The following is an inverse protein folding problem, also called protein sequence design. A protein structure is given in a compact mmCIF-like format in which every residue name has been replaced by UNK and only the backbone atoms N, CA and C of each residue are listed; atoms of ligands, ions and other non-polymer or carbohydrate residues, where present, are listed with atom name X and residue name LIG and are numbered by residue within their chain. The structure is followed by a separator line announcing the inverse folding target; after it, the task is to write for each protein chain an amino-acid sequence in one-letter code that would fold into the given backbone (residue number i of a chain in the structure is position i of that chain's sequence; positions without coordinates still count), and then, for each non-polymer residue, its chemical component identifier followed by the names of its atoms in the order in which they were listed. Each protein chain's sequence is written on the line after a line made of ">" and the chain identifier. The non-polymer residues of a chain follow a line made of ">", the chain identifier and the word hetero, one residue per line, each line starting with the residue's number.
data_IF_107905762488
#
_entry.id   IF_107905762488
#
_cell.length_a   1.000
_cell.length_b   1.000
_cell.length_c   1.000
_cell.angle_alpha   90.00
_cell.angle_beta   90.00
_cell.angle_gamma   90.00
#
_symmetry.space_group_name_H-M   'P 1'
#
loop_
_entity.id
_entity.type
_entity.pdbx_description
1 polymer ?
#
# COMPACT_ATOMS: atom_id res chain seq x y z
N UNK A 1 -5.03 -5.71 20.44
CA UNK A 1 -6.53 -6.50 19.45
C UNK A 1 -5.95 -5.48 18.16
N UNK A 2 -5.87 -5.91 17.24
CA UNK A 2 -5.77 -5.43 15.82
C UNK A 2 -7.39 -4.45 15.74
N UNK A 3 -7.33 -3.77 14.64
CA UNK A 3 -8.15 -3.17 14.26
C UNK A 3 -9.13 -4.34 13.99
N UNK A 4 -8.97 -5.55 13.34
CA UNK A 4 -10.31 -6.77 12.94
C UNK A 4 -10.27 -7.18 14.85
N UNK A 5 -9.70 -6.34 15.66
CA UNK A 5 -10.29 -6.68 17.21
C UNK A 5 -11.82 -6.54 17.23
N UNK A 6 -12.41 -5.67 16.34
CA UNK A 6 -13.88 -5.55 16.45
C UNK A 6 -14.56 -6.54 15.36
N UNK A 7 -13.68 -7.47 14.56
CA UNK A 7 -14.10 -8.54 13.72
C UNK A 7 -14.27 -8.17 12.46
N UNK A 8 -14.12 -7.11 11.73
CA UNK A 8 -14.09 -6.18 10.47
C UNK A 8 -12.89 -6.87 9.74
N UNK A 9 -13.21 -7.17 8.19
CA UNK A 9 -11.98 -7.82 7.70
C UNK A 9 -10.85 -6.08 7.76
N UNK A 10 -9.74 -6.49 7.02
CA UNK A 10 -9.00 -5.30 7.00
C UNK A 10 -9.32 -4.91 5.48
N UNK A 11 -8.97 -3.62 5.47
CA UNK A 11 -9.67 -2.53 4.36
C UNK A 11 -8.58 -2.33 3.73
N UNK A 12 -7.88 -2.57 2.27
CA UNK A 12 -6.58 -2.34 1.83
C UNK A 12 -6.78 -1.36 0.83
N UNK A 13 -6.55 -0.50 0.19
CA UNK A 13 -6.91 0.72 -0.85
C UNK A 13 -5.41 0.26 -1.96
N UNK A 14 -5.78 -0.44 -3.11
CA UNK A 14 -5.04 -0.72 -3.98
C UNK A 14 -4.53 0.18 -5.13
N UNK A 15 -3.59 0.67 -5.28
CA UNK A 15 -3.57 2.10 -6.23
C UNK A 15 -2.21 2.16 -7.11
N UNK A 16 -2.25 2.59 -8.37
CA UNK A 16 -0.74 2.76 -9.51
C UNK A 16 -1.34 3.84 -9.68
N UNK A 17 0.23 4.44 -8.99
CA UNK A 17 0.30 5.53 -9.01
C UNK A 17 1.55 5.90 -10.36
N UNK A 18 1.22 7.50 -10.69
CA UNK A 18 2.44 8.06 -11.84
C UNK A 18 1.14 7.28 -13.06
N UNK A 19 2.41 7.49 -14.20
CA UNK A 19 1.55 7.12 -15.73
C UNK A 19 1.74 6.26 -16.67
N UNK A 20 2.26 5.26 -15.72
CA UNK A 20 2.11 4.14 -15.90
C UNK A 20 1.01 3.31 -15.86
N UNK A 21 0.62 2.26 -17.10
CA UNK A 21 -0.65 2.07 -17.60
C UNK A 21 -0.88 0.39 -16.97
N UNK A 22 0.03 0.09 -16.42
CA UNK A 22 0.30 -2.21 -16.25
C UNK A 22 -0.13 -1.93 -14.77
N UNK A 23 -1.35 -2.70 -14.76
CA UNK A 23 -2.03 -3.01 -13.90
C UNK A 23 -2.13 -4.05 -12.87
N UNK A 24 -1.50 -5.30 -14.24
CA UNK A 24 -1.22 -6.93 -13.57
C UNK A 24 -1.11 -7.56 -12.23
N UNK A 25 0.52 -6.51 -12.03
CA UNK A 25 0.99 -7.01 -10.70
C UNK A 25 -0.14 -6.47 -9.37
N UNK A 26 -1.24 -5.32 -9.83
CA UNK A 26 -1.94 -4.55 -8.67
C UNK A 26 -2.72 -5.82 -9.02
N UNK A 27 -3.89 -6.25 -9.74
CA UNK A 27 -4.99 -7.04 -9.51
C UNK A 27 -4.24 -8.90 -9.01
N UNK A 28 -3.31 -8.95 -9.07
CA UNK A 28 -2.40 -10.28 -8.71
C UNK A 28 -3.06 -10.14 -7.20
N UNK A 29 -2.47 -9.18 -6.67
CA UNK A 29 -2.04 -8.41 -5.36
C UNK A 29 -3.48 -8.82 -4.38
N UNK A 30 -4.03 -8.21 -5.13
CA UNK A 30 -5.45 -7.38 -4.83
C UNK A 30 -6.46 -8.98 -4.55
N UNK A 31 -6.22 -9.99 -5.43
CA UNK A 31 -6.91 -10.52 -5.23
C UNK A 31 -6.31 -12.01 -4.28
N UNK A 32 -5.37 -11.59 -4.00
CA UNK A 32 -4.74 -12.41 -3.16
C UNK A 32 -5.22 -12.02 -1.85
N UNK A 33 -5.14 -10.72 -1.28
CA UNK A 33 -5.53 -10.16 -0.32
C UNK A 33 -7.32 -10.49 0.17
N UNK A 34 -8.05 -10.60 -0.99
CA UNK A 34 -9.15 -10.55 -1.11
C UNK A 34 -9.77 -12.04 -0.36
N UNK A 35 -8.71 -13.50 -1.16
CA UNK A 35 -9.07 -14.57 -0.67
C UNK A 35 -8.45 -14.87 0.70
N UNK A 36 -7.43 -13.90 1.01
CA UNK A 36 -6.92 -14.05 2.76
C UNK A 36 -8.52 -13.07 3.95
N UNK A 37 -9.41 -12.35 2.99
CA UNK A 37 -9.99 -11.93 3.81
C UNK A 37 -10.15 -10.66 4.04
N UNK A 38 -9.29 -10.14 3.66
CA UNK A 38 -9.52 -8.69 3.46
C UNK A 38 -10.14 -7.77 2.36
N UNK A 39 -10.72 -6.93 2.92
CA UNK A 39 -11.43 -6.15 1.59
C UNK A 39 -10.42 -5.31 1.30
N UNK A 40 -10.98 -5.28 -0.34
CA UNK A 40 -10.01 -4.22 -1.32
C UNK A 40 -10.38 -3.17 -2.01
N UNK A 41 -10.02 -1.95 -1.78
CA UNK A 41 -10.48 -1.36 -2.38
C UNK A 41 -9.71 -0.30 -3.43
N UNK A 42 -10.23 -0.52 -4.91
CA UNK A 42 -9.28 -0.31 -6.20
C UNK A 42 -9.29 1.12 -6.53
N UNK A 43 -8.36 1.75 -5.80
CA UNK A 43 -8.52 3.18 -6.59
C UNK A 43 -8.27 3.22 -8.05
N UNK A 44 -7.53 2.42 -9.06
CA UNK A 44 -8.01 2.86 -10.32
C UNK A 44 -5.91 2.93 -11.15
N UNK A 45 -6.28 3.06 -11.92
CA UNK A 45 -4.91 3.55 -12.44
C UNK A 45 -4.37 4.82 -12.63
N UNK A 46 -3.28 5.58 -12.23
CA UNK A 46 -2.69 6.84 -12.51
C UNK A 46 -2.96 7.88 -11.46
N UNK A 47 -3.26 7.24 -10.38
CA UNK A 47 -3.84 8.27 -9.15
C UNK A 47 -2.44 9.02 -8.73
N UNK A 48 -2.87 10.31 -8.46
CA UNK A 48 -2.27 11.35 -8.23
C UNK A 48 -2.06 11.13 -6.00
N UNK A 49 -0.62 11.04 -5.71
CA UNK A 49 -0.71 11.33 -4.27
C UNK A 49 -2.17 12.06 -3.56
N UNK A 50 -2.27 12.88 -3.71
CA UNK A 50 -3.58 13.63 -3.52
C UNK A 50 -4.79 12.78 -3.19
N UNK A 51 -5.03 12.38 -4.57
CA UNK A 51 -6.18 11.39 -4.43
C UNK A 51 -6.05 10.13 -3.65
N UNK A 52 -5.28 9.50 -3.50
CA UNK A 52 -4.71 8.38 -2.67
C UNK A 52 -5.25 8.50 -1.23
N UNK A 53 -4.75 9.91 -0.56
CA UNK A 53 -5.09 10.38 0.60
C UNK A 53 -6.47 10.60 0.47
N UNK A 54 -7.08 11.26 -0.24
CA UNK A 54 -8.44 11.83 -0.13
C UNK A 54 -9.26 10.40 -0.03
N UNK A 55 -9.30 9.56 -0.75
CA UNK A 55 -9.71 7.88 -0.79
C UNK A 55 -9.62 7.21 0.36
N UNK A 56 -8.16 7.41 1.15
CA UNK A 56 -7.99 6.87 2.83
C UNK A 56 -8.77 6.75 3.56
N UNK A 57 -9.12 8.67 3.67
CA UNK A 57 -9.69 8.79 4.55
C UNK A 57 -10.91 8.57 4.05
N UNK A 58 -12.02 8.66 3.24
CA UNK A 58 -12.72 8.82 2.48
C UNK A 58 -13.80 6.99 3.21
N UNK A 59 -12.67 5.98 2.34
CA UNK A 59 -12.93 4.57 2.84
C UNK A 59 -12.64 3.53 4.17
N UNK A 60 -11.83 4.69 4.94
CA UNK A 60 -11.73 4.33 6.45
C UNK A 60 -10.45 3.44 6.06
N UNK A 61 -9.21 3.14 5.23
CA UNK A 61 -8.35 2.44 4.76
C UNK A 61 -7.56 2.06 5.99
N UNK A 62 -7.19 0.39 6.30
CA UNK A 62 -6.12 0.15 7.21
C UNK A 62 -4.87 0.80 6.25
N UNK A 63 -4.80 0.19 5.22
CA UNK A 63 -3.25 -0.03 5.02
C UNK A 63 -3.44 0.39 3.37
N UNK A 64 -2.21 1.32 2.72
CA UNK A 64 -2.49 1.71 1.26
C UNK A 64 -1.24 1.02 0.09
N UNK A 65 -1.55 0.12 -0.29
CA UNK A 65 -0.82 -0.78 -1.25
C UNK A 65 -0.68 0.37 -2.57
N UNK A 66 0.27 0.92 -3.21
CA UNK A 66 0.74 1.20 -4.06
C UNK A 66 1.75 0.51 -4.96
N UNK A 67 1.03 0.39 -6.42
CA UNK A 67 2.04 -0.11 -7.26
C UNK A 67 3.21 0.54 -8.34
N UNK A 68 4.63 0.48 -8.13
CA UNK A 68 5.26 1.59 -9.24
C UNK A 68 6.31 0.63 -9.97
N UNK A 69 6.05 1.36 -11.35
CA UNK A 69 7.83 0.93 -11.93
C UNK A 69 8.39 1.77 -12.36
N UNK A 70 9.72 1.61 -12.95
CA UNK A 70 10.35 2.42 -13.90
C UNK A 70 11.11 3.90 -12.90
N UNK A 71 11.18 3.23 -11.75
CA UNK A 71 11.86 4.75 -10.91
C UNK A 71 11.07 5.18 -10.46
N UNK A 72 9.85 5.34 -10.44
CA UNK A 72 9.31 6.42 -9.88
C UNK A 72 9.08 6.00 -8.08
N UNK A 73 9.68 4.93 -7.50
CA UNK A 73 9.19 4.60 -6.16
C UNK A 73 10.21 5.85 -5.22
N UNK A 74 11.47 6.45 -5.56
CA UNK A 74 11.93 6.82 -4.94
C UNK A 74 11.36 8.44 -4.91
N UNK A 75 10.38 8.87 -6.11
CA UNK A 75 9.86 10.12 -5.98
C UNK A 75 8.22 10.15 -5.39
N UNK A 76 7.54 9.37 -5.56
CA UNK A 76 6.28 8.93 -5.70
C UNK A 76 6.25 8.60 -4.04
N UNK A 77 6.80 6.84 -4.19
CA UNK A 77 5.65 6.88 -2.68
C UNK A 77 6.62 7.97 -1.70
N UNK A 78 7.23 8.28 -1.65
CA UNK A 78 7.63 9.15 -0.17
C UNK A 78 6.08 10.23 -0.10
N UNK A 79 5.80 11.07 -1.67
CA UNK A 79 5.08 11.69 -2.01
C UNK A 79 3.41 11.39 -1.34
N UNK A 80 3.33 10.21 -1.73
CA UNK A 80 1.98 9.23 -0.81
C UNK A 80 1.80 9.75 0.43
N UNK A 81 3.29 9.00 1.51
CA UNK A 81 3.23 8.87 2.70
C UNK A 81 2.93 10.75 2.79
N UNK A 82 3.96 11.59 2.44
CA UNK A 82 3.70 12.69 2.66
C UNK A 82 2.15 13.77 2.67
N UNK A 83 1.48 13.25 1.63
CA UNK A 83 -0.03 13.60 1.70
C UNK A 83 -1.07 12.90 2.57
N UNK A 84 -0.36 11.58 2.91
CA UNK A 84 -1.50 10.96 3.66
C UNK A 84 -1.17 11.73 5.29
N UNK A 85 0.26 11.96 5.47
CA UNK A 85 0.57 12.79 6.65
C UNK A 85 -0.22 14.24 6.84
N UNK A 86 -0.44 14.73 5.56
CA UNK A 86 -0.64 16.28 5.54
C UNK A 86 -2.34 16.23 5.55
N UNK A 87 -2.97 15.29 5.36
CA UNK A 87 -4.22 15.22 5.53
C UNK A 87 -4.35 14.42 6.93
N UNK A 88 -3.64 14.73 7.61
CA UNK A 88 -3.76 13.69 9.15
C UNK A 88 -4.10 12.11 9.48
N UNK A 89 -4.05 11.64 8.75
CA UNK A 89 -3.72 10.59 8.18
C UNK A 89 -2.21 9.31 8.62
N UNK A 90 -2.53 8.28 9.48
CA UNK A 90 -1.12 7.87 9.67
C UNK A 90 -1.19 6.33 9.13
N UNK A 91 -2.04 6.36 7.73
CA UNK A 91 -2.19 4.53 7.39
C UNK A 91 -0.91 4.47 6.70
N UNK A 92 -0.48 3.38 7.06
CA UNK A 92 0.72 2.25 6.61
C UNK A 92 0.68 2.19 5.39
N UNK A 93 1.84 2.72 4.60
CA UNK A 93 1.75 2.40 2.99
C UNK A 93 3.30 1.21 2.27
N UNK A 94 2.73 0.48 1.72
CA UNK A 94 3.35 -1.05 1.65
C UNK A 94 3.43 -0.36 -0.47
N UNK A 95 4.89 -0.71 -0.55
CA UNK A 95 5.25 -0.60 -2.16
C UNK A 95 5.29 -1.94 -2.66
N UNK A 96 4.65 -1.97 -3.76
CA UNK A 96 4.70 -3.08 -4.66
C UNK A 96 5.80 -3.19 -5.98
N UNK A 97 6.70 -3.84 -6.11
CA UNK A 97 7.03 -3.70 -7.61
C UNK A 97 8.84 -4.10 -7.20
N UNK A 98 9.87 -3.69 -8.21
CA UNK A 98 11.06 -4.37 -8.72
C UNK A 98 11.92 -2.76 -7.90
N UNK A 99 12.06 -3.04 -6.72
CA UNK A 99 12.66 -2.03 -5.45
C UNK A 99 14.40 -2.58 -5.61
N UNK A 100 15.41 -2.30 -6.07
CA UNK A 100 17.17 -2.67 -5.72
C UNK A 100 16.76 -2.34 -3.70
N UNK A 101 17.86 -3.44 -3.74
CA UNK A 101 17.72 -3.32 -2.07
C UNK A 101 18.16 -1.87 -1.23
N UNK A 102 19.14 -1.09 -1.71
CA UNK A 102 19.60 0.22 -1.52
C UNK A 102 18.50 0.76 -1.71
N UNK A 103 17.54 1.18 -1.93
CA UNK A 103 16.66 1.91 -2.68
C UNK A 103 15.13 1.34 -1.12
N UNK A 104 15.07 0.17 -0.88
CA UNK A 104 14.39 -0.02 0.19
C UNK A 104 14.10 0.40 1.18
N UNK A 105 15.70 0.79 1.27
CA UNK A 105 16.33 1.09 2.93
C UNK A 105 15.63 3.31 2.72
N UNK A 106 16.02 2.96 1.58
CA UNK A 106 15.52 5.01 1.44
C UNK A 106 14.16 4.93 1.84
N UNK A 107 13.04 3.78 1.24
CA UNK A 107 12.29 4.07 1.64
C UNK A 107 11.61 3.99 2.80
N UNK A 108 11.67 3.27 3.61
CA UNK A 108 11.72 2.66 4.90
C UNK A 108 12.06 4.50 5.84
N UNK A 109 13.05 4.96 5.09
CA UNK A 109 13.65 6.03 6.03
C UNK A 109 12.69 7.64 5.75
N UNK A 110 12.54 7.35 4.57
CA UNK A 110 10.84 8.08 4.20
C UNK A 110 9.57 7.78 4.57
N UNK A 111 9.07 6.80 5.45
CA UNK A 111 8.28 6.63 5.88
C UNK A 111 7.17 5.09 5.44
N UNK A 112 7.53 4.55 4.31
CA UNK A 112 6.71 3.86 3.63
C UNK A 112 7.28 2.23 4.74
N UNK A 113 5.67 1.42 5.27
CA UNK A 113 6.02 0.85 5.72
C UNK A 113 6.67 -0.68 5.16
N UNK A 114 6.54 -1.31 4.39
CA UNK A 114 7.16 -2.59 3.73
C UNK A 114 6.99 -2.05 2.15
N UNK A 115 8.07 -3.19 1.62
CA UNK A 115 8.42 -3.44 0.33
C UNK A 115 8.43 -5.02 0.00
N UNK A 116 6.90 -4.91 -1.39
CA UNK A 116 7.39 -6.12 -1.79
C UNK A 116 7.34 -5.78 -3.07
N UNK A 117 8.58 -7.28 -3.24
CA UNK A 117 9.18 -7.64 -4.76
C UNK A 117 8.56 -8.92 -6.00
N UNK A 118 8.67 -8.86 -6.73
CA UNK A 118 7.80 -9.47 -7.54
C UNK A 118 7.90 -10.94 -7.17
N UNK A 119 8.82 -11.40 -6.75
CA UNK A 119 8.82 -12.81 -6.19
C UNK A 119 7.81 -13.23 -4.84
N UNK A 120 7.23 -11.81 -4.30
CA UNK A 120 6.88 -12.68 -3.04
C UNK A 120 5.71 -13.14 -3.12
N UNK A 121 5.85 -14.77 -2.10
CA UNK A 121 4.44 -15.73 -2.04
C UNK A 121 3.55 -14.96 -1.16
N UNK A 122 2.30 -15.58 -1.58
CA UNK A 122 0.84 -15.56 -1.94
C UNK A 122 0.90 -14.83 0.22
N UNK A 123 1.55 -15.98 0.20
CA UNK A 123 1.48 -15.96 2.00
C UNK A 123 2.34 -14.53 2.92
N UNK A 124 3.42 -14.04 1.69
CA UNK A 124 4.21 -13.31 2.28
C UNK A 124 3.87 -11.49 2.12
N UNK A 125 2.32 -11.69 1.06
CA UNK A 125 1.95 -10.50 0.78
C UNK A 125 1.05 -10.22 1.68
N UNK A 126 0.14 -11.53 2.40
CA UNK A 126 -0.61 -11.85 3.36
C UNK A 126 -0.10 -11.09 4.91
N UNK A 127 0.96 -11.49 5.16
CA UNK A 127 1.88 -11.27 6.15
C UNK A 127 2.49 -9.71 6.66
N UNK A 128 2.84 -9.72 5.23
CA UNK A 128 3.64 -7.89 5.26
C UNK A 128 1.98 -6.88 5.39
N UNK A 129 1.13 -7.02 4.91
CA UNK A 129 0.06 -6.32 4.64
C UNK A 129 -0.78 -6.43 6.19
N UNK A 130 -0.72 -7.35 6.90
CA UNK A 130 -1.37 -7.21 8.19
C UNK A 130 -0.17 -7.07 9.13
N UNK A 131 1.03 -7.15 9.34
CA UNK A 131 1.81 -6.90 9.96
C UNK A 131 2.30 -5.12 9.89
N UNK A 132 1.67 -4.66 8.56
CA UNK A 132 2.38 -3.10 8.54
C UNK A 132 0.50 -2.62 9.09
N UNK A 133 -0.36 -3.29 8.81
CA UNK A 133 -1.63 -2.93 9.70
C UNK A 133 -1.60 -2.80 11.04
N UNK A 134 -1.11 -3.67 11.55
CA UNK A 134 -1.16 -3.74 12.78
C UNK A 134 0.13 -2.79 13.58
N UNK A 135 0.89 -1.99 12.81
CA UNK A 135 2.22 -1.93 13.52
C UNK A 135 1.41 -0.07 13.60
N UNK A 136 0.26 0.16 12.73
CA UNK A 136 -0.19 1.24 12.52
C UNK A 136 -1.85 1.33 13.75
N UNK A 137 -1.72 0.08 13.68
CA UNK A 137 -2.94 -0.04 15.17
C UNK A 137 -2.32 -0.16 16.63
N UNK A 138 -0.84 -0.49 16.63
CA UNK A 138 -0.56 -0.63 18.15
C UNK A 138 -0.21 0.36 18.91
#
# INVERSE_FOLDING_TARGET
>A
MSSSGDGRPLRVLMAKVGLDGHDRGLRVVARILRDAGCEVVYAGLRQSPETIAAMTAQEDVDVVGVSMHNGAHLTLAPAVVAALRQAGLETPVVVGGIVPPADVAVLKAEGVAAVLGPGASNEEVVATVRTAAGARLS
#
